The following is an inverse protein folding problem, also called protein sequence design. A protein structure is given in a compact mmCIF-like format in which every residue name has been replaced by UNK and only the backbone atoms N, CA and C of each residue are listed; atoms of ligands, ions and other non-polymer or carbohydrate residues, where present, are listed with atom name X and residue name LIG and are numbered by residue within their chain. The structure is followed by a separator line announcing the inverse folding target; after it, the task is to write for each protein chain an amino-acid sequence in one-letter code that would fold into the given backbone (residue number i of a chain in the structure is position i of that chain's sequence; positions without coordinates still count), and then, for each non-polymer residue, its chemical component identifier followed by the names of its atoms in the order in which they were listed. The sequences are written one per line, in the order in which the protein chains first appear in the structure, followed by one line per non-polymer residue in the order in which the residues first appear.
data_IF_903606531977
#
_entry.id   IF_903606531977
#
_cell.length_a   1.000
_cell.length_b   1.000
_cell.length_c   1.000
_cell.angle_alpha   90.00
_cell.angle_beta   90.00
_cell.angle_gamma   90.00
#
_symmetry.space_group_name_H-M   'P 1'
#
loop_
_entity.id
_entity.type
_entity.pdbx_description
1 polymer ?
#
# COMPACT_ATOMS: atom_id res chain seq x y z
N UNK A 1 -20.51 -28.34 56.27
CA UNK A 1 -19.67 -27.45 57.32
C UNK A 1 -20.66 -25.61 57.11
N UNK A 2 -21.57 -25.06 57.40
CA UNK A 2 -21.25 -24.56 58.76
C UNK A 2 -20.71 -22.87 57.97
N UNK A 3 -22.08 -22.23 58.58
CA UNK A 3 -23.15 -22.08 59.75
C UNK A 3 -24.19 -20.75 59.52
N UNK A 4 -25.40 -21.21 60.04
CA UNK A 4 -26.33 -20.21 60.23
C UNK A 4 -26.18 -19.26 61.40
N UNK A 5 -26.65 -18.01 61.69
CA UNK A 5 -26.91 -16.76 62.28
C UNK A 5 -27.83 -16.21 62.27
N UNK A 6 -28.42 -15.83 62.84
CA UNK A 6 -30.03 -14.90 62.68
C UNK A 6 -29.60 -14.41 63.98
N UNK A 7 -29.91 -12.54 63.84
CA UNK A 7 -30.71 -12.35 65.28
C UNK A 7 -31.67 -11.16 64.25
N UNK A 8 -32.56 -10.89 65.33
CA UNK A 8 -33.31 -9.70 65.18
C UNK A 8 -33.47 -8.83 66.55
N UNK A 9 -33.55 -7.74 65.87
CA UNK A 9 -34.22 -6.97 67.03
C UNK A 9 -35.30 -5.38 66.21
N UNK A 10 -36.25 -5.20 67.10
CA UNK A 10 -37.16 -4.53 66.92
C UNK A 10 -36.72 -3.07 66.78
N UNK A 11 -37.88 -2.19 66.28
CA UNK A 11 -38.01 -1.18 66.65
C UNK A 11 -37.33 0.57 67.21
N UNK A 12 -37.94 1.38 66.23
CA UNK A 12 -38.61 2.67 66.93
C UNK A 12 -39.42 3.83 65.64
N UNK A 13 -40.63 4.16 65.68
CA UNK A 13 -41.13 5.45 64.47
C UNK A 13 -40.48 6.66 65.58
N UNK A 14 -40.37 7.67 64.27
CA UNK A 14 -39.91 8.96 64.53
C UNK A 14 -40.32 9.70 62.90
N UNK A 15 -41.61 10.02 62.57
CA UNK A 15 -41.98 10.58 61.36
C UNK A 15 -41.76 11.78 61.45
N UNK A 16 -40.70 12.92 61.41
CA UNK A 16 -40.66 14.22 61.08
C UNK A 16 -39.98 14.67 59.68
N UNK A 17 -41.44 15.57 59.82
CA UNK A 17 -42.07 16.00 58.69
C UNK A 17 -40.61 16.71 57.92
N UNK A 18 -39.92 16.23 57.36
CA UNK A 18 -38.57 17.34 56.42
C UNK A 18 -39.20 17.39 55.09
N UNK A 19 -39.56 18.57 54.79
CA UNK A 19 -39.71 19.65 53.82
C UNK A 19 -38.68 19.04 52.74
N UNK A 20 -39.01 18.09 51.90
CA UNK A 20 -38.33 17.84 50.79
C UNK A 20 -38.72 19.42 49.95
N UNK A 21 -37.00 20.17 49.85
CA UNK A 21 -37.10 20.90 48.71
C UNK A 21 -36.76 19.66 47.65
N UNK A 22 -37.78 19.76 46.76
CA UNK A 22 -37.17 18.84 45.81
C UNK A 22 -35.95 19.96 45.10
N UNK A 23 -34.68 18.98 44.65
CA UNK A 23 -33.71 19.61 43.83
C UNK A 23 -34.28 20.07 42.93
N UNK A 24 -34.23 21.51 42.01
CA UNK A 24 -34.67 21.95 41.13
C UNK A 24 -33.29 21.29 39.95
N UNK A 25 -33.98 20.12 39.26
CA UNK A 25 -33.80 19.22 38.37
C UNK A 25 -33.06 20.52 37.28
N UNK A 26 -32.13 20.56 37.60
CA UNK A 26 -30.78 21.31 36.90
C UNK A 26 -30.98 20.48 35.16
N UNK A 27 -31.91 20.82 34.12
CA UNK A 27 -31.28 20.40 32.97
C UNK A 27 -30.16 20.37 32.90
N UNK A 28 -30.07 18.70 32.11
CA UNK A 28 -28.55 18.83 32.10
C UNK A 28 -28.03 19.44 30.47
N UNK A 29 -26.85 19.98 30.05
CA UNK A 29 -26.93 20.76 29.72
C UNK A 29 -26.84 20.02 28.04
N UNK A 30 -27.82 20.14 27.17
CA UNK A 30 -27.83 19.30 25.97
C UNK A 30 -26.84 19.11 25.11
N UNK A 31 -26.03 18.07 25.26
CA UNK A 31 -24.88 18.05 24.09
C UNK A 31 -24.91 18.41 23.17
N UNK A 32 -24.22 19.14 23.30
CA UNK A 32 -23.73 19.91 21.36
C UNK A 32 -23.33 19.15 20.46
N UNK A 33 -23.82 19.35 19.44
CA UNK A 33 -24.34 18.31 18.62
C UNK A 33 -23.27 18.48 17.63
N UNK A 34 -22.31 17.33 17.37
CA UNK A 34 -21.47 16.99 16.26
C UNK A 34 -22.03 16.74 14.97
N UNK A 35 -20.91 16.90 13.88
CA UNK A 35 -21.26 16.59 12.94
C UNK A 35 -21.15 15.32 12.49
N UNK A 36 -21.97 14.40 11.82
CA UNK A 36 -21.86 12.93 11.64
C UNK A 36 -20.78 13.12 9.82
N UNK A 37 -20.03 12.58 9.36
CA UNK A 37 -19.24 12.59 8.17
C UNK A 37 -19.14 11.07 8.09
N UNK A 38 -19.13 10.98 6.46
CA UNK A 38 -19.22 9.72 5.93
C UNK A 38 -18.31 9.44 5.34
N UNK A 39 -17.34 8.73 4.62
CA UNK A 39 -16.36 8.61 3.59
C UNK A 39 -16.18 7.30 3.02
N UNK A 40 -15.97 6.97 1.63
CA UNK A 40 -15.44 5.43 0.73
C UNK A 40 -14.27 6.22 -0.39
N UNK A 41 -13.76 5.40 -0.26
CA UNK A 41 -12.96 5.78 -1.24
C UNK A 41 -13.56 4.51 -2.59
N UNK A 42 -13.28 5.42 -3.67
CA UNK A 42 -13.18 4.68 -4.91
C UNK A 42 -12.43 3.18 -5.38
N UNK A 43 -11.08 3.08 -4.71
CA UNK A 43 -10.80 2.04 -4.52
C UNK A 43 -9.46 1.61 -3.29
N UNK A 44 -9.45 -0.05 -2.85
CA UNK A 44 -9.08 -0.12 -1.57
C UNK A 44 -7.52 -0.80 -2.04
N UNK A 45 -6.90 -0.46 -3.27
CA UNK A 45 -5.75 -0.86 -3.68
C UNK A 45 -5.29 0.10 -4.72
N UNK A 46 -3.76 0.99 -4.61
CA UNK A 46 -3.17 1.96 -5.16
C UNK A 46 -2.23 1.58 -6.02
N UNK A 47 -1.68 2.17 -7.03
CA UNK A 47 -0.03 2.07 -7.57
C UNK A 47 0.09 3.53 -7.39
N UNK A 48 1.31 3.95 -7.09
CA UNK A 48 2.05 5.08 -6.21
C UNK A 48 2.55 5.90 -7.48
N UNK A 49 2.02 7.11 -7.43
CA UNK A 49 1.98 8.39 -9.13
C UNK A 49 1.44 7.35 -9.87
N UNK A 50 0.26 6.51 -10.11
CA UNK A 50 -0.19 6.37 -10.93
C UNK A 50 -1.52 6.47 -10.85
N UNK A 51 -2.12 6.14 -10.24
CA UNK A 51 -3.54 6.08 -9.34
C UNK A 51 -3.95 7.31 -8.76
N UNK A 52 -5.21 7.39 -8.52
CA UNK A 52 -5.84 8.77 -7.78
C UNK A 52 -7.03 7.90 -7.29
N UNK A 53 -6.81 8.15 -5.19
CA UNK A 53 -7.95 7.80 -4.29
C UNK A 53 -8.55 8.39 -4.50
N UNK A 54 -9.95 8.81 -5.06
CA UNK A 54 -10.76 9.77 -4.91
C UNK A 54 -12.34 9.19 -3.50
N UNK A 55 -11.92 9.85 -2.12
CA UNK A 55 -12.88 9.60 -1.14
C UNK A 55 -14.10 10.63 -1.02
N UNK A 56 -14.67 10.17 -0.93
CA UNK A 56 -16.50 10.75 -1.67
C UNK A 56 -17.22 10.57 -0.15
N UNK A 57 -18.32 11.31 0.24
CA UNK A 57 -18.97 11.36 1.41
C UNK A 57 -19.75 12.33 1.46
N UNK A 58 -20.27 12.42 2.72
CA UNK A 58 -21.45 13.44 3.27
C UNK A 58 -21.81 13.57 4.40
N UNK A 59 -22.09 15.26 4.89
CA UNK A 59 -21.71 15.72 5.77
C UNK A 59 -23.56 16.04 6.55
N UNK A 60 -23.52 15.48 8.12
CA UNK A 60 -25.09 15.70 7.98
C UNK A 60 -24.79 16.43 9.67
N UNK A 61 -25.20 17.88 10.37
CA UNK A 61 -26.51 18.58 9.59
C UNK A 61 -25.49 18.91 8.05
N UNK A 62 -26.46 19.01 7.20
CA UNK A 62 -25.39 20.19 5.71
C UNK A 62 -24.77 21.17 6.13
N UNK A 63 -23.79 21.34 5.74
CA UNK A 63 -23.15 22.06 6.13
C UNK A 63 -22.24 23.02 4.82
N UNK A 64 -23.17 23.43 3.55
CA UNK A 64 -23.11 24.38 2.03
C UNK A 64 -22.02 25.12 2.60
N UNK A 65 -20.72 24.95 1.58
CA UNK A 65 -19.82 25.96 1.35
C UNK A 65 -18.99 25.92 2.21
N UNK A 66 -18.89 24.81 3.41
CA UNK A 66 -18.00 24.64 4.51
C UNK A 66 -16.79 23.84 4.10
N UNK A 67 -15.48 23.30 4.49
CA UNK A 67 -14.54 22.67 4.18
C UNK A 67 -14.39 21.75 4.80
N UNK A 68 -13.91 20.72 4.13
CA UNK A 68 -13.90 19.13 4.57
C UNK A 68 -12.53 18.87 4.55
N UNK A 69 -11.56 18.37 5.16
CA UNK A 69 -9.99 18.32 5.75
C UNK A 69 -9.75 16.86 5.61
N UNK A 70 -8.98 16.35 4.27
CA UNK A 70 -8.92 15.15 4.08
C UNK A 70 -7.37 14.97 5.16
N UNK A 71 -7.51 13.85 6.08
CA UNK A 71 -6.50 13.91 6.93
C UNK A 71 -6.00 11.76 6.25
N UNK A 72 -4.68 11.80 6.47
CA UNK A 72 -4.36 10.78 5.79
C UNK A 72 -3.28 9.94 7.01
N UNK A 73 -3.45 8.79 7.61
CA UNK A 73 -2.21 8.37 7.98
C UNK A 73 -1.07 6.79 7.21
N UNK A 74 -0.08 6.96 7.93
CA UNK A 74 0.79 5.75 6.85
C UNK A 74 1.09 4.81 7.82
N UNK A 75 1.56 3.59 7.10
CA UNK A 75 1.28 2.60 7.94
C UNK A 75 0.49 2.24 9.67
N UNK A 76 1.37 2.10 10.71
CA UNK A 76 1.41 2.26 12.14
C UNK A 76 1.42 3.59 12.30
N UNK A 77 1.59 4.88 12.06
CA UNK A 77 1.80 6.11 12.39
C UNK A 77 0.43 6.93 13.20
N UNK A 78 0.73 7.41 14.66
CA UNK A 78 -0.14 7.63 15.37
C UNK A 78 -1.04 9.30 15.20
N UNK A 79 0.00 9.29 14.25
CA UNK A 79 -0.71 11.24 13.57
C UNK A 79 -1.14 10.96 12.27
N UNK A 80 -2.42 11.56 12.49
CA UNK A 80 -2.53 11.90 10.99
C UNK A 80 -2.50 13.40 10.69
N UNK A 81 -2.20 13.28 9.04
CA UNK A 81 -1.80 14.36 8.68
C UNK A 81 -2.29 14.79 7.54
N UNK A 82 -2.93 16.32 7.71
CA UNK A 82 -3.96 17.02 6.30
C UNK A 82 -3.20 16.72 5.35
N UNK A 83 -3.96 16.03 4.01
CA UNK A 83 -3.63 16.34 2.72
C UNK A 83 -4.29 16.72 1.73
N UNK A 84 -5.71 17.77 1.85
CA UNK A 84 -6.86 17.66 1.08
C UNK A 84 -7.55 18.28 1.78
N UNK A 85 -8.02 19.50 0.91
CA UNK A 85 -9.69 19.60 1.91
C UNK A 85 -10.97 19.79 0.14
N UNK A 86 -11.85 20.33 0.65
CA UNK A 86 -12.75 19.91 -0.34
C UNK A 86 -13.95 21.17 0.24
N UNK A 87 -14.60 21.44 -0.58
CA UNK A 87 -16.10 22.24 -0.06
C UNK A 87 -17.37 21.21 -0.53
N UNK A 88 -18.14 21.48 0.71
CA UNK A 88 -19.17 20.56 0.77
C UNK A 88 -20.31 21.42 -0.19
N UNK A 89 -20.85 20.56 -0.94
CA UNK A 89 -22.04 20.87 -2.10
C UNK A 89 -23.43 20.97 -1.38
N UNK A 90 -24.19 21.89 -2.15
CA UNK A 90 -25.80 22.06 -1.33
C UNK A 90 -26.40 21.09 -1.21
N UNK A 91 -26.21 19.69 -1.83
CA UNK A 91 -27.08 18.29 -0.97
C UNK A 91 -26.35 17.54 0.21
N UNK A 92 -24.74 18.38 0.47
CA UNK A 92 -23.88 18.00 1.75
C UNK A 92 -22.93 17.16 1.68
N UNK A 93 -23.15 16.51 -0.07
CA UNK A 93 -21.66 15.78 -0.53
C UNK A 93 -20.94 16.55 -0.72
N UNK A 94 -19.45 15.70 -1.03
CA UNK A 94 -18.52 16.39 -1.41
C UNK A 94 -17.39 15.18 -1.68
N UNK A 95 -16.04 15.90 -2.49
CA UNK A 95 -15.54 14.83 -2.91
C UNK A 95 -13.79 15.31 -2.89
N UNK A 96 -12.89 14.71 -2.58
CA UNK A 96 -11.19 14.16 -2.32
C UNK A 96 -10.93 13.65 -3.18
N UNK A 97 -9.37 14.45 -3.24
CA UNK A 97 -8.44 13.38 -4.38
C UNK A 97 -7.15 13.52 -3.16
N UNK A 98 -6.48 11.94 -3.63
CA UNK A 98 -5.01 11.95 -2.90
C UNK A 98 -4.27 10.81 -4.29
N UNK A 99 -3.08 11.32 -4.50
CA UNK A 99 -1.91 10.96 -5.22
C UNK A 99 -0.89 10.47 -4.61
N UNK A 100 -0.95 8.84 -3.91
CA UNK A 100 -0.04 8.63 -3.81
C UNK A 100 1.53 8.23 -4.07
N UNK A 101 2.20 8.86 -3.20
CA UNK A 101 3.80 9.26 -4.21
C UNK A 101 4.46 7.89 -3.09
N UNK A 102 4.19 7.14 -2.33
CA UNK A 102 4.74 6.36 -1.29
C UNK A 102 3.94 4.81 -1.20
N UNK A 103 4.70 3.84 -0.46
CA UNK A 103 4.35 2.43 -0.66
C UNK A 103 3.83 2.38 0.75
N UNK A 104 3.24 1.30 1.43
CA UNK A 104 2.74 0.92 2.42
C UNK A 104 1.26 1.10 2.57
N UNK A 105 0.66 0.48 3.34
CA UNK A 105 -0.40 0.80 3.61
C UNK A 105 -1.23 2.63 4.26
N UNK A 106 -2.52 2.39 4.52
CA UNK A 106 -2.76 3.76 4.15
C UNK A 106 -3.85 3.86 4.98
N UNK A 107 -4.40 4.98 5.66
CA UNK A 107 -5.92 5.37 6.30
C UNK A 107 -5.81 6.25 5.84
N UNK A 108 -6.88 7.13 5.36
CA UNK A 108 -7.63 7.75 5.33
C UNK A 108 -9.13 8.62 5.89
N UNK A 109 -9.29 9.50 6.63
CA UNK A 109 -10.63 9.95 7.31
C UNK A 109 -10.58 11.47 6.73
N UNK A 110 -11.72 12.10 6.68
CA UNK A 110 -12.57 13.07 6.57
C UNK A 110 -12.84 13.59 7.95
N UNK A 111 -12.57 15.00 8.13
CA UNK A 111 -12.42 15.89 9.38
C UNK A 111 -13.54 16.78 8.58
N UNK A 112 -14.82 17.23 9.37
CA UNK A 112 -15.60 18.62 9.35
C UNK A 112 -15.11 19.30 10.64
N UNK A 113 -14.33 20.36 10.55
CA UNK A 113 -14.74 21.42 11.91
C UNK A 113 -15.45 22.02 11.91
N UNK A 114 -15.84 22.19 13.33
CA UNK A 114 -16.42 22.96 14.21
C UNK A 114 -17.13 23.89 13.41
N UNK A 115 -18.25 24.46 13.33
CA UNK A 115 -18.37 25.65 13.01
C UNK A 115 -20.03 25.74 13.39
N UNK A 116 -20.86 27.02 13.46
CA UNK A 116 -22.26 27.43 13.91
C UNK A 116 -22.79 26.46 15.18
N UNK A 117 -21.95 26.52 15.80
CA UNK A 117 -22.41 25.92 17.23
C UNK A 117 -22.14 24.35 17.02
N UNK A 118 -21.71 23.56 16.53
CA UNK A 118 -21.83 22.32 15.97
C UNK A 118 -20.40 21.75 15.71
N UNK A 119 -20.05 20.99 16.92
CA UNK A 119 -19.10 20.50 17.54
C UNK A 119 -18.22 19.61 15.83
N UNK A 120 -16.98 19.77 15.90
CA UNK A 120 -16.43 18.91 14.84
C UNK A 120 -16.75 17.45 14.61
N UNK A 121 -16.63 17.00 13.43
CA UNK A 121 -16.73 15.43 13.00
C UNK A 121 -16.13 14.57 12.06
N UNK A 122 -15.75 13.50 12.65
CA UNK A 122 -14.90 12.33 11.42
C UNK A 122 -15.58 11.32 11.38
N UNK A 123 -15.09 11.21 9.75
CA UNK A 123 -15.62 9.87 9.07
C UNK A 123 -14.91 8.80 9.48
N UNK A 124 -15.24 7.14 9.73
CA UNK A 124 -14.49 5.99 9.60
C UNK A 124 -13.18 6.22 8.88
N UNK A 125 -12.11 5.70 9.60
CA UNK A 125 -11.14 5.45 8.77
C UNK A 125 -11.14 4.56 7.35
N UNK A 126 -10.45 4.71 6.55
CA UNK A 126 -10.73 4.26 5.30
C UNK A 126 -9.36 3.49 4.69
N UNK A 127 -9.20 2.20 5.25
CA UNK A 127 -7.66 1.90 4.63
C UNK A 127 -7.87 1.33 2.93
N UNK A 128 -6.45 1.92 2.56
CA UNK A 128 -6.16 1.66 1.04
C UNK A 128 -4.50 1.35 1.04
N UNK A 129 -4.80 0.06 0.85
CA UNK A 129 -2.88 -0.44 0.32
C UNK A 129 -2.54 0.35 -0.51
N UNK A 130 -1.16 0.72 -0.78
CA UNK A 130 -0.11 1.30 -1.68
C UNK A 130 0.76 0.53 -1.95
N UNK A 131 0.70 0.17 -3.60
CA UNK A 131 2.51 -0.39 -3.94
C UNK A 131 2.84 0.08 -5.03
N UNK A 132 4.24 0.21 -5.29
CA UNK A 132 5.25 1.18 -6.04
C UNK A 132 5.94 0.17 -6.44
N UNK A 133 6.13 0.26 -7.94
CA UNK A 133 7.09 -0.49 -9.36
C UNK A 133 8.62 0.50 -8.20
N UNK A 134 9.63 -1.02 -7.72
CA UNK A 134 10.87 -0.92 -7.21
C UNK A 134 11.90 -1.29 -8.58
N UNK A 135 12.84 -1.40 -9.08
CA UNK A 135 14.30 -1.78 -9.74
C UNK A 135 14.91 -2.89 -8.92
N UNK A 136 14.53 -4.11 -9.38
CA UNK A 136 15.79 -5.10 -9.15
C UNK A 136 16.86 -4.73 -9.42
N UNK A 137 17.34 -4.27 -10.20
CA UNK A 137 18.91 -4.13 -10.86
C UNK A 137 19.57 -2.76 -9.77
N UNK A 138 18.91 -2.13 -8.91
CA UNK A 138 19.80 -1.21 -7.50
C UNK A 138 19.01 -1.75 -6.47
N UNK A 139 18.58 -3.17 -6.20
CA UNK A 139 18.46 -4.04 -4.89
C UNK A 139 19.63 -4.80 -4.75
N UNK A 140 20.04 -5.29 -3.65
CA UNK A 140 20.96 -6.98 -3.06
C UNK A 140 20.35 -7.32 -3.28
N UNK A 141 21.05 -8.68 -3.83
CA UNK A 141 20.46 -9.86 -4.44
C UNK A 141 22.09 -10.95 -3.81
N UNK A 142 21.69 -12.15 -3.33
CA UNK A 142 22.54 -13.12 -3.66
C UNK A 142 22.29 -13.75 -4.71
N UNK A 143 23.45 -14.68 -5.24
CA UNK A 143 24.25 -15.09 -6.44
C UNK A 143 24.93 -15.07 -6.70
N UNK A 144 25.32 -15.32 -8.23
CA UNK A 144 26.70 -15.53 -9.04
C UNK A 144 26.98 -15.05 -10.20
N UNK A 145 27.69 -14.37 -11.22
CA UNK A 145 27.73 -13.97 -12.88
C UNK A 145 26.32 -13.11 -13.20
N UNK A 146 25.57 -12.55 -11.95
CA UNK A 146 24.85 -11.60 -12.85
C UNK A 146 25.99 -9.96 -12.18
N UNK A 147 25.35 -9.24 -12.76
CA UNK A 147 25.97 -7.34 -12.18
C UNK A 147 24.67 -6.81 -12.36
N UNK A 148 24.62 -5.90 -11.50
CA UNK A 148 23.34 -4.34 -11.52
C UNK A 148 24.40 -3.42 -12.38
N UNK A 149 23.83 -3.36 -13.42
CA UNK A 149 24.14 -2.12 -14.17
C UNK A 149 23.48 -1.93 -15.61
N UNK A 150 23.80 -0.63 -16.44
CA UNK A 150 22.62 -0.60 -17.33
C UNK A 150 23.24 -1.32 -18.75
N UNK A 151 22.35 -1.74 -19.20
CA UNK A 151 22.57 -2.30 -20.79
C UNK A 151 22.24 -1.77 -21.95
N UNK A 152 22.41 -2.19 -23.02
CA UNK A 152 22.22 -1.96 -24.58
C UNK A 152 21.48 -2.80 -25.17
N UNK A 153 20.13 -2.36 -25.33
CA UNK A 153 19.41 -3.74 -26.32
C UNK A 153 18.65 -2.75 -27.46
N UNK A 154 18.58 -3.48 -29.05
CA UNK A 154 18.27 -3.06 -30.04
C UNK A 154 18.32 -1.34 -29.95
N UNK A 155 19.61 -1.15 -29.63
CA UNK A 155 20.06 0.05 -29.89
C UNK A 155 19.77 1.13 -28.38
N UNK A 156 18.52 0.62 -27.91
CA UNK A 156 17.98 1.31 -26.38
C UNK A 156 18.85 1.10 -25.17
N UNK A 157 18.52 2.37 -24.25
CA UNK A 157 19.28 2.09 -23.38
C UNK A 157 18.62 1.85 -22.41
N UNK A 158 18.86 0.35 -21.27
CA UNK A 158 18.21 0.15 -20.31
C UNK A 158 18.80 0.46 -18.61
N UNK A 159 18.43 1.21 -17.98
CA UNK A 159 19.12 1.54 -16.77
C UNK A 159 18.83 0.35 -15.74
N UNK A 160 19.68 0.13 -14.71
CA UNK A 160 18.95 -0.89 -13.21
C UNK A 160 18.85 -2.16 -13.52
N UNK A 161 19.71 -2.81 -14.73
CA UNK A 161 19.71 -4.17 -15.26
C UNK A 161 20.30 -5.07 -14.57
N UNK A 162 19.90 -6.22 -14.97
CA UNK A 162 20.95 -7.39 -14.79
C UNK A 162 21.20 -8.05 -15.70
N UNK A 163 22.76 -8.03 -16.07
CA UNK A 163 23.36 -8.86 -17.32
C UNK A 163 24.29 -9.98 -16.71
N UNK A 164 24.63 -10.81 -17.56
CA UNK A 164 25.54 -11.75 -17.32
C UNK A 164 26.96 -11.11 -17.30
N UNK A 165 27.99 -11.37 -16.47
CA UNK A 165 29.24 -10.73 -16.50
C UNK A 165 30.51 -12.01 -17.44
N UNK A 166 29.81 -13.43 -17.78
CA UNK A 166 31.20 -14.47 -18.17
C UNK A 166 30.16 -14.91 -19.15
N UNK A 167 30.49 -14.73 -20.85
CA UNK A 167 29.80 -15.47 -21.65
C UNK A 167 29.80 -16.82 -21.34
N UNK A 168 28.85 -17.83 -21.44
CA UNK A 168 28.97 -19.42 -21.19
C UNK A 168 29.21 -19.98 -19.53
N UNK A 169 28.91 -19.08 -18.83
CA UNK A 169 28.95 -19.31 -17.20
C UNK A 169 27.71 -19.14 -16.84
N UNK A 170 26.68 -19.65 -16.35
CA UNK A 170 25.49 -19.82 -15.58
C UNK A 170 25.36 -18.75 -14.60
N UNK A 171 24.66 -17.68 -14.35
CA UNK A 171 24.32 -16.87 -13.66
C UNK A 171 23.07 -16.96 -12.86
N UNK A 172 22.90 -16.62 -11.88
CA UNK A 172 21.74 -16.82 -10.41
C UNK A 172 21.62 -15.39 -9.60
N UNK A 173 20.27 -14.76 -9.43
CA UNK A 173 20.54 -13.97 -9.18
C UNK A 173 18.81 -14.20 -7.97
N UNK A 174 19.16 -14.04 -6.66
CA UNK A 174 17.95 -14.57 -5.66
C UNK A 174 17.60 -12.67 -4.69
N UNK A 175 16.31 -12.78 -4.98
CA UNK A 175 15.72 -11.65 -4.45
C UNK A 175 15.17 -12.21 -2.88
N UNK A 176 14.80 -11.13 -1.85
CA UNK A 176 13.96 -11.86 -0.84
C UNK A 176 12.74 -10.64 -0.84
N UNK A 177 11.22 -11.08 -1.12
CA UNK A 177 10.34 -10.13 -1.68
C UNK A 177 9.56 -10.04 -0.58
N UNK A 178 9.64 -11.17 0.98
CA UNK A 178 9.03 -10.61 1.82
C UNK A 178 7.69 -10.98 1.44
N UNK A 179 6.98 -11.43 0.85
CA UNK A 179 5.18 -11.53 0.68
C UNK A 179 4.54 -9.77 0.38
N UNK A 180 5.40 -9.00 0.43
CA UNK A 180 5.43 -8.44 -0.28
C UNK A 180 4.82 -7.13 -1.18
N UNK A 181 5.54 -7.79 -2.58
CA UNK A 181 4.94 -7.71 -4.17
C UNK A 181 3.97 -8.56 -4.37
N UNK A 182 3.39 -7.59 -5.60
CA UNK A 182 2.20 -8.72 -6.23
C UNK A 182 2.74 -9.04 -7.65
N UNK A 183 3.71 -7.82 -8.13
CA UNK A 183 3.79 -8.21 -9.80
C UNK A 183 5.22 -7.92 -9.69
N UNK A 184 6.02 -8.61 -11.15
CA UNK A 184 7.31 -8.36 -11.50
C UNK A 184 7.30 -7.86 -13.15
N UNK A 185 7.51 -6.98 -13.79
CA UNK A 185 8.05 -6.60 -15.09
C UNK A 185 9.69 -6.68 -15.48
N UNK A 186 9.56 -6.79 -16.45
CA UNK A 186 10.99 -6.73 -17.10
C UNK A 186 10.92 -7.27 -18.64
N UNK A 187 12.32 -6.78 -19.18
CA UNK A 187 12.61 -6.93 -20.49
C UNK A 187 13.99 -7.98 -20.45
N UNK A 188 13.15 -8.94 -21.40
CA UNK A 188 14.72 -10.32 -21.70
C UNK A 188 15.20 -10.09 -22.50
N UNK A 189 16.75 -10.09 -22.90
CA UNK A 189 17.20 -10.31 -24.39
C UNK A 189 18.84 -10.82 -24.25
N UNK A 190 19.47 -11.13 -25.13
CA UNK A 190 20.83 -10.82 -25.36
C UNK A 190 21.29 -9.20 -25.90
N UNK A 191 22.18 -8.43 -25.39
CA UNK A 191 22.77 -7.23 -25.29
C UNK A 191 23.33 -7.16 -26.82
N UNK A 192 22.92 -5.80 -27.07
CA UNK A 192 23.76 -5.95 -28.11
C UNK A 192 25.48 -5.80 -28.33
N UNK A 193 25.80 -6.47 -27.70
CA UNK A 193 27.35 -6.82 -26.95
C UNK A 193 27.06 -8.04 -28.08
N UNK A 194 26.22 -8.82 -28.11
CA UNK A 194 26.57 -10.05 -28.15
C UNK A 194 26.67 -10.51 -29.80
N UNK A 195 27.86 -11.23 -30.23
CA UNK A 195 27.95 -11.83 -31.44
C UNK A 195 26.64 -12.53 -31.93
N UNK A 196 26.39 -12.31 -33.36
CA UNK A 196 25.49 -13.48 -34.14
C UNK A 196 25.67 -14.90 -33.91
N UNK A 197 24.56 -15.61 -33.94
CA UNK A 197 24.52 -16.94 -34.13
C UNK A 197 25.23 -17.13 -32.24
N UNK A 198 25.10 -16.37 -31.48
CA UNK A 198 24.55 -16.32 -30.17
C UNK A 198 23.56 -16.65 -29.15
N UNK A 199 23.12 -17.65 -28.58
CA UNK A 199 22.27 -18.47 -28.23
C UNK A 199 22.06 -18.44 -26.12
N UNK A 200 21.46 -17.42 -25.50
CA UNK A 200 21.18 -17.88 -24.39
C UNK A 200 19.77 -18.34 -23.95
N UNK A 201 19.31 -18.33 -22.42
CA UNK A 201 17.78 -18.25 -21.67
C UNK A 201 18.08 -17.60 -20.26
N UNK A 202 16.91 -17.09 -20.08
CA UNK A 202 16.73 -16.89 -18.71
C UNK A 202 15.61 -17.33 -18.05
N UNK A 203 15.43 -18.13 -17.01
CA UNK A 203 14.30 -18.52 -16.25
C UNK A 203 14.28 -18.02 -14.99
N UNK A 204 12.86 -17.46 -14.88
CA UNK A 204 12.35 -16.76 -13.37
C UNK A 204 11.83 -18.08 -12.61
N UNK A 205 12.09 -18.26 -11.32
CA UNK A 205 11.15 -18.68 -10.56
C UNK A 205 10.94 -17.87 -9.00
N UNK A 206 9.87 -18.01 -8.81
CA UNK A 206 9.45 -17.91 -7.15
C UNK A 206 9.32 -18.75 -6.39
N UNK A 207 9.58 -18.79 -5.29
CA UNK A 207 9.46 -19.68 -4.28
C UNK A 207 9.77 -21.29 -4.27
N UNK A 208 10.69 -21.47 -6.00
CA UNK A 208 10.79 -23.06 -5.78
C UNK A 208 10.14 -23.53 -7.55
N UNK A 209 8.88 -22.93 -7.52
CA UNK A 209 8.06 -22.45 -8.91
C UNK A 209 8.51 -22.00 -10.35
N UNK A 210 8.75 -22.43 -11.47
CA UNK A 210 8.92 -21.80 -12.13
C UNK A 210 7.31 -20.82 -12.36
N UNK A 211 8.26 -20.03 -13.26
CA UNK A 211 6.91 -18.49 -14.00
C UNK A 211 7.41 -18.59 -15.24
N UNK A 212 8.82 -18.63 -15.85
CA UNK A 212 8.57 -18.17 -16.90
C UNK A 212 10.41 -18.71 -17.49
N UNK A 213 10.27 -19.03 -18.55
CA UNK A 213 11.69 -19.36 -19.29
C UNK A 213 11.85 -18.76 -20.63
N UNK A 214 12.56 -18.29 -21.15
CA UNK A 214 12.76 -17.20 -22.34
C UNK A 214 13.81 -17.97 -22.92
N UNK A 215 13.71 -18.48 -23.89
CA UNK A 215 15.03 -18.72 -25.02
C UNK A 215 15.30 -17.47 -25.60
N UNK A 216 16.64 -17.09 -25.84
CA UNK A 216 17.30 -16.04 -26.30
C UNK A 216 18.14 -16.04 -27.53
N UNK A 217 17.94 -15.45 -28.72
CA UNK A 217 19.04 -15.67 -29.68
C UNK A 217 18.87 -14.07 -29.94
N UNK A 218 20.20 -13.60 -30.77
CA UNK A 218 20.25 -12.27 -31.15
C UNK A 218 19.09 -11.50 -31.71
N UNK A 219 18.82 -10.46 -31.50
CA UNK A 219 17.38 -9.84 -32.40
C UNK A 219 16.14 -10.50 -31.53
N UNK A 220 16.48 -11.23 -30.68
CA UNK A 220 14.80 -11.27 -29.56
C UNK A 220 14.42 -10.39 -28.43
N UNK A 221 13.82 -9.98 -28.80
CA UNK A 221 13.42 -9.19 -27.29
C UNK A 221 12.03 -9.70 -26.62
N UNK A 222 12.11 -10.11 -25.72
CA UNK A 222 10.78 -9.94 -24.57
C UNK A 222 10.22 -9.06 -23.78
N UNK A 223 9.56 -7.97 -25.00
CA UNK A 223 9.40 -7.02 -23.89
C UNK A 223 8.33 -6.68 -22.70
N UNK A 224 8.86 -5.98 -21.71
CA UNK A 224 7.43 -6.08 -21.13
C UNK A 224 6.87 -6.52 -20.18
N UNK A 225 7.15 -8.31 -19.93
CA UNK A 225 6.46 -9.16 -19.50
C UNK A 225 5.83 -9.21 -18.17
N UNK A 226 4.58 -8.80 -17.66
CA UNK A 226 4.35 -9.37 -16.37
C UNK A 226 4.12 -10.35 -15.64
N UNK A 227 5.16 -10.97 -14.34
CA UNK A 227 4.45 -11.78 -13.70
C UNK A 227 3.93 -11.85 -12.58
N UNK A 228 2.91 -12.72 -12.37
CA UNK A 228 2.52 -12.14 -10.74
C UNK A 228 3.68 -13.13 -9.70
N UNK A 229 3.57 -12.35 -8.70
CA UNK A 229 4.22 -12.17 -7.60
C UNK A 229 3.29 -12.43 -6.37
N UNK A 230 2.14 -12.40 -6.53
CA UNK A 230 1.60 -12.39 -5.05
C UNK A 230 1.84 -13.13 -4.37
N UNK A 231 2.07 -13.59 -3.31
CA UNK A 231 2.60 -14.06 -1.82
C UNK A 231 3.69 -14.76 -1.57
N UNK A 232 4.59 -14.33 -2.98
CA UNK A 232 5.91 -14.66 -3.27
C UNK A 232 7.14 -14.53 -2.19
N UNK A 233 7.56 -15.20 -1.68
CA UNK A 233 8.69 -14.67 -0.71
C UNK A 233 9.95 -14.57 -1.43
N UNK A 234 10.47 -15.55 -2.28
CA UNK A 234 11.76 -15.62 -3.05
C UNK A 234 11.55 -15.32 -4.38
N UNK A 235 12.20 -14.40 -5.11
CA UNK A 235 12.07 -14.63 -6.46
C UNK A 235 13.67 -14.61 -7.01
N UNK A 236 13.74 -15.93 -7.73
CA UNK A 236 15.10 -15.88 -8.48
C UNK A 236 15.17 -16.25 -10.44
N UNK A 237 15.99 -15.44 -10.21
CA UNK A 237 16.70 -15.35 -11.61
C UNK A 237 17.66 -16.34 -12.37
N UNK A 238 17.73 -17.06 -13.17
CA UNK A 238 18.73 -18.31 -13.59
C UNK A 238 19.09 -17.69 -15.03
N UNK A 239 20.16 -17.24 -15.58
CA UNK A 239 20.67 -17.33 -17.24
C UNK A 239 21.92 -17.97 -17.57
N UNK A 240 21.74 -19.08 -18.87
CA UNK A 240 22.58 -19.38 -19.16
C UNK A 240 22.93 -18.60 -20.51
N UNK A 241 23.97 -18.53 -21.14
CA UNK A 241 24.40 -18.43 -22.37
C UNK A 241 25.73 -19.37 -23.15
N UNK A 242 26.06 -18.54 -24.41
CA UNK A 242 26.74 -19.57 -25.71
C UNK A 242 28.32 -18.99 -24.97
N UNK A 243 29.34 -19.44 -24.83
CA UNK A 243 30.24 -19.07 -24.96
C UNK A 243 31.44 -18.52 -26.03
N UNK A 244 31.07 -19.22 -27.32
CA UNK A 244 31.02 -19.27 -28.74
C UNK A 244 30.44 -19.39 -29.31
N UNK A 245 29.82 -18.42 -29.98
CA UNK A 245 29.75 -16.88 -30.15
C UNK A 245 29.48 -16.28 -28.78
N UNK A 246 29.91 -15.53 -28.66
CA UNK A 246 29.87 -14.83 -26.94
C UNK A 246 28.71 -14.27 -26.41
N UNK A 247 27.79 -14.57 -25.71
CA UNK A 247 27.01 -13.96 -25.01
C UNK A 247 26.73 -12.91 -24.39
N UNK A 248 26.02 -12.32 -24.03
CA UNK A 248 25.43 -11.71 -23.06
C UNK A 248 23.87 -11.63 -22.62
N UNK A 249 23.42 -12.11 -21.40
CA UNK A 249 22.15 -12.23 -21.49
C UNK A 249 21.55 -10.79 -20.11
N UNK A 250 20.65 -10.73 -20.72
CA UNK A 250 20.00 -9.30 -19.75
C UNK A 250 18.69 -9.30 -19.51
N UNK A 251 18.37 -9.06 -18.39
CA UNK A 251 16.83 -8.49 -17.77
C UNK A 251 17.13 -7.11 -17.26
N UNK A 252 16.65 -6.59 -18.59
CA UNK A 252 16.18 -5.57 -18.66
C UNK A 252 15.34 -4.30 -17.87
N UNK A 253 16.09 -2.98 -16.62
CA UNK A 253 14.69 -2.84 -15.72
C UNK A 253 13.67 -3.33 -15.29
N UNK A 254 14.30 -4.97 -14.38
CA UNK A 254 13.41 -5.51 -13.87
C UNK A 254 12.67 -4.81 -12.47
N UNK A 255 11.63 -4.58 -12.38
CA UNK A 255 10.56 -4.03 -11.43
C UNK A 255 9.71 -4.84 -10.91
N UNK A 256 9.35 -4.50 -9.65
CA UNK A 256 8.61 -5.53 -8.68
C UNK A 256 7.83 -4.45 -8.17
N UNK A 257 6.55 -4.87 -8.03
CA UNK A 257 5.46 -3.76 -7.70
C UNK A 257 5.32 -4.35 -6.00
N UNK A 258 5.87 -3.50 -5.34
CA UNK A 258 5.65 -3.71 -3.96
C UNK A 258 5.24 -2.76 -3.22
N UNK A 259 4.45 -3.00 -1.78
CA UNK A 259 4.55 -2.25 -0.49
C UNK A 259 5.30 -2.66 0.62
N UNK A 260 5.05 -1.80 1.75
CA UNK A 260 6.02 -1.52 2.86
C UNK A 260 5.71 -2.23 4.17
#
# INVERSE_FOLDING_TARGET
MNRITALAATAAVAASSLALTAPAAQAAPAKARAYSVTATANIDVAVAKEDTVKLRGRVSPKARGEKVILQQRVGNKKRWVQTGKATIKANGTYKLKDKPTTPGSREYRVLKPGSKGIKKGFSQPVAVEVYRWEKLGYRTFGGTGFTGQGVTIGTEYYKASLATTTPGTAASAEFTLGRKCTAMRASYALTDSSLSGSSGAVTVTADGKQLAVHSLAVGTIVADEELDLTGVFRLKLDASTTATPAATAAVATPEVLCTR
#
